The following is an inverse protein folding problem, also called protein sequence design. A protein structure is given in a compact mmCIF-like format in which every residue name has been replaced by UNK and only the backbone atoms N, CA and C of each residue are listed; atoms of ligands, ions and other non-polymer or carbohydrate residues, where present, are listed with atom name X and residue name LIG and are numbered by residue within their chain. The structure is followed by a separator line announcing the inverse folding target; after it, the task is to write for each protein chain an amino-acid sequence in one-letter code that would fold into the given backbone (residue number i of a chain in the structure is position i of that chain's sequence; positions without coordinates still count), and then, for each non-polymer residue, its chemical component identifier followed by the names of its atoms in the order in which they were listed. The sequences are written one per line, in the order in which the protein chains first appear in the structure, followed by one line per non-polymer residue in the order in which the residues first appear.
data_IF_287457977263
#
_entry.id   IF_287457977263
#
_cell.length_a   1.000
_cell.length_b   1.000
_cell.length_c   1.000
_cell.angle_alpha   90.00
_cell.angle_beta   90.00
_cell.angle_gamma   90.00
#
_symmetry.space_group_name_H-M   'P 1'
#
loop_
_entity.id
_entity.type
_entity.pdbx_description
1 polymer ?
#
# COMPACT_ATOMS: atom_id res chain seq x y z
N UNK A 1 -79.11 -20.16 -72.62
CA UNK A 1 -77.88 -19.34 -72.71
C UNK A 1 -77.22 -18.62 -72.03
N UNK A 2 -77.86 -17.89 -70.86
CA UNK A 2 -76.99 -17.17 -69.96
C UNK A 2 -76.12 -17.49 -68.85
N UNK A 3 -76.19 -18.90 -68.70
CA UNK A 3 -74.96 -19.72 -67.66
C UNK A 3 -73.51 -20.13 -69.16
N UNK A 4 -73.76 -20.14 -70.09
CA UNK A 4 -72.54 -20.17 -70.92
C UNK A 4 -71.56 -18.90 -71.20
N UNK A 5 -72.39 -17.80 -70.95
CA UNK A 5 -71.55 -15.99 -70.86
C UNK A 5 -71.05 -15.98 -70.09
N UNK A 6 -71.25 -16.05 -68.56
CA UNK A 6 -70.44 -16.03 -66.91
C UNK A 6 -69.16 -16.77 -67.45
N UNK A 7 -69.43 -18.10 -67.56
CA UNK A 7 -67.68 -18.67 -67.44
C UNK A 7 -66.77 -18.41 -68.58
N UNK A 8 -67.40 -17.51 -69.73
CA UNK A 8 -65.97 -17.33 -70.45
C UNK A 8 -65.66 -15.37 -69.95
N UNK A 9 -66.25 -14.46 -69.45
CA UNK A 9 -66.29 -13.38 -68.82
C UNK A 9 -64.91 -13.86 -67.33
N UNK A 10 -65.32 -14.62 -66.46
CA UNK A 10 -63.49 -14.86 -65.81
C UNK A 10 -62.62 -15.26 -65.98
N UNK A 11 -62.78 -16.36 -67.11
CA UNK A 11 -61.95 -17.07 -67.91
C UNK A 11 -60.68 -15.76 -68.67
N UNK A 12 -61.31 -14.86 -69.00
CA UNK A 12 -60.50 -13.72 -69.92
C UNK A 12 -59.84 -13.16 -69.15
N UNK A 13 -60.55 -12.27 -67.55
CA UNK A 13 -60.30 -11.69 -66.33
C UNK A 13 -58.96 -12.47 -66.13
N UNK A 14 -58.89 -13.60 -65.55
CA UNK A 14 -57.68 -14.23 -64.83
C UNK A 14 -56.80 -14.60 -65.95
N UNK A 15 -56.58 -14.94 -67.39
CA UNK A 15 -55.52 -14.69 -68.39
C UNK A 15 -54.74 -13.26 -68.36
N UNK A 16 -55.92 -12.02 -67.85
CA UNK A 16 -55.15 -10.92 -68.17
C UNK A 16 -54.64 -10.29 -66.75
N UNK A 17 -55.31 -10.98 -65.79
CA UNK A 17 -53.89 -11.12 -64.17
C UNK A 17 -52.73 -11.54 -64.44
N UNK A 18 -53.00 -12.94 -65.25
CA UNK A 18 -51.53 -13.70 -65.35
C UNK A 18 -50.46 -13.17 -66.25
N UNK A 19 -51.15 -12.33 -67.56
CA UNK A 19 -50.24 -11.60 -68.20
C UNK A 19 -49.23 -10.51 -67.90
N UNK A 20 -50.02 -9.66 -66.97
CA UNK A 20 -49.15 -8.73 -66.36
C UNK A 20 -48.49 -9.37 -65.21
N UNK A 21 -48.88 -10.32 -64.53
CA UNK A 21 -47.63 -10.85 -63.35
C UNK A 21 -46.12 -10.93 -64.43
N UNK A 22 -46.40 -11.95 -65.44
CA UNK A 22 -45.47 -12.39 -66.42
C UNK A 22 -44.66 -11.34 -66.72
N UNK A 23 -44.92 -10.14 -66.81
CA UNK A 23 -44.51 -9.30 -67.86
C UNK A 23 -43.35 -8.52 -66.63
N UNK A 24 -44.01 -7.93 -65.29
CA UNK A 24 -43.19 -7.54 -64.07
C UNK A 24 -42.05 -8.63 -63.53
N UNK A 25 -41.96 -9.55 -63.72
CA UNK A 25 -41.28 -10.66 -63.14
C UNK A 25 -40.50 -10.76 -64.27
N UNK A 26 -40.15 -10.66 -65.42
CA UNK A 26 -39.24 -10.43 -66.54
C UNK A 26 -38.50 -9.18 -66.65
N UNK A 27 -39.01 -8.07 -66.14
CA UNK A 27 -38.31 -6.31 -65.85
C UNK A 27 -37.47 -6.88 -64.94
N UNK A 28 -37.98 -7.39 -63.81
CA UNK A 28 -37.39 -7.42 -62.61
C UNK A 28 -36.32 -8.27 -62.59
N UNK A 29 -36.33 -9.23 -63.39
CA UNK A 29 -35.24 -9.97 -63.89
C UNK A 29 -33.86 -9.53 -64.23
N UNK A 30 -34.02 -8.46 -65.18
CA UNK A 30 -32.92 -8.23 -66.39
C UNK A 30 -32.71 -6.93 -65.41
N UNK A 31 -33.43 -5.92 -64.71
CA UNK A 31 -32.93 -5.12 -63.81
C UNK A 31 -31.84 -5.44 -62.58
N UNK A 32 -32.30 -6.78 -61.98
CA UNK A 32 -31.50 -7.60 -60.98
C UNK A 32 -30.16 -8.45 -61.32
N UNK A 33 -30.31 -8.54 -62.83
CA UNK A 33 -29.01 -9.23 -63.49
C UNK A 33 -27.77 -8.17 -64.03
N UNK A 34 -28.55 -6.89 -64.33
CA UNK A 34 -27.37 -6.03 -64.86
C UNK A 34 -26.83 -5.13 -63.36
N UNK A 35 -27.35 -5.25 -62.44
CA UNK A 35 -26.66 -4.47 -61.14
C UNK A 35 -26.44 -5.76 -60.14
N UNK A 36 -26.85 -7.22 -60.41
CA UNK A 36 -25.93 -8.28 -60.09
C UNK A 36 -23.71 -8.29 -60.62
N UNK A 37 -23.47 -7.52 -61.26
CA UNK A 37 -22.35 -7.59 -61.34
C UNK A 37 -21.51 -6.59 -60.98
N UNK A 38 -22.05 -5.69 -60.31
CA UNK A 38 -21.46 -4.83 -59.57
C UNK A 38 -21.56 -4.81 -57.73
N UNK A 39 -22.52 -6.17 -57.70
CA UNK A 39 -22.85 -6.53 -56.13
C UNK A 39 -21.65 -7.38 -56.15
N UNK A 40 -21.39 -8.35 -56.98
CA UNK A 40 -19.70 -9.28 -57.31
C UNK A 40 -18.72 -8.41 -57.06
N UNK A 41 -18.31 -7.06 -57.28
CA UNK A 41 -17.64 -6.47 -57.35
C UNK A 41 -17.41 -6.40 -55.50
N UNK A 42 -18.89 -5.61 -55.10
CA UNK A 42 -18.61 -5.10 -53.88
C UNK A 42 -18.59 -6.45 -52.78
N UNK A 43 -18.66 -7.46 -53.40
CA UNK A 43 -18.58 -8.15 -52.66
C UNK A 43 -16.98 -9.15 -52.29
N UNK A 44 -17.10 -9.04 -53.80
CA UNK A 44 -15.17 -9.34 -53.79
C UNK A 44 -14.35 -8.20 -53.07
N UNK A 45 -14.41 -6.94 -53.24
CA UNK A 45 -14.29 -5.97 -51.83
C UNK A 45 -14.01 -6.77 -50.26
N UNK A 46 -15.04 -6.51 -50.16
CA UNK A 46 -15.35 -7.38 -48.51
C UNK A 46 -14.74 -8.61 -48.20
N UNK A 47 -14.32 -9.22 -49.19
CA UNK A 47 -13.77 -10.92 -48.99
C UNK A 47 -12.10 -10.23 -48.93
N UNK A 48 -12.37 -9.79 -49.82
CA UNK A 48 -10.40 -8.63 -49.78
C UNK A 48 -9.93 -8.45 -48.54
N UNK A 49 -11.04 -7.27 -47.92
CA UNK A 49 -10.90 -6.71 -46.76
C UNK A 49 -10.28 -7.89 -45.42
N UNK A 50 -11.03 -8.62 -45.41
CA UNK A 50 -10.73 -9.74 -44.27
C UNK A 50 -9.36 -10.45 -44.72
N UNK A 51 -8.73 -10.46 -45.88
CA UNK A 51 -7.31 -11.00 -45.89
C UNK A 51 -6.06 -10.52 -45.35
N UNK A 52 -6.29 -9.26 -45.10
CA UNK A 52 -5.54 -8.10 -44.37
C UNK A 52 -5.70 -7.97 -43.12
N UNK A 53 -6.53 -8.73 -42.34
CA UNK A 53 -6.85 -8.90 -40.74
C UNK A 53 -6.27 -9.79 -40.53
N UNK A 54 -5.44 -10.99 -40.94
CA UNK A 54 -4.07 -10.88 -40.20
C UNK A 54 -2.63 -10.57 -39.66
N UNK A 55 -2.96 -9.25 -38.56
CA UNK A 55 -1.67 -9.02 -37.50
C UNK A 55 -1.11 -10.47 -37.30
N UNK A 56 -0.08 -11.17 -38.12
CA UNK A 56 0.90 -11.69 -37.80
C UNK A 56 0.98 -11.49 -36.51
N UNK A 57 0.73 -11.78 -34.93
CA UNK A 57 1.35 -11.95 -33.95
C UNK A 57 2.54 -12.65 -34.57
N UNK A 58 3.92 -11.73 -34.48
CA UNK A 58 4.93 -12.11 -34.49
C UNK A 58 5.15 -12.74 -33.03
N UNK A 59 4.83 -13.83 -32.81
CA UNK A 59 4.87 -14.71 -31.75
C UNK A 59 7.01 -14.69 -32.13
N UNK A 60 7.28 -13.33 -31.65
CA UNK A 60 9.02 -13.79 -31.11
C UNK A 60 8.89 -14.78 -30.55
N UNK A 61 9.12 -15.73 -31.93
CA UNK A 61 9.84 -17.09 -31.16
C UNK A 61 11.10 -16.81 -30.84
N UNK A 62 11.07 -16.56 -29.29
CA UNK A 62 12.16 -16.32 -28.12
C UNK A 62 13.08 -17.86 -29.13
N UNK A 63 14.40 -17.48 -29.27
CA UNK A 63 15.32 -18.62 -29.70
C UNK A 63 15.09 -19.40 -28.74
N UNK A 64 14.96 -20.70 -28.71
CA UNK A 64 14.58 -22.03 -28.26
C UNK A 64 16.43 -21.73 -26.67
N UNK A 65 16.08 -21.14 -25.65
CA UNK A 65 17.43 -21.25 -24.64
C UNK A 65 18.43 -20.38 -24.43
N UNK A 66 18.43 -19.69 -24.12
CA UNK A 66 19.55 -18.05 -23.29
C UNK A 66 20.01 -16.96 -23.54
N UNK A 67 18.70 -16.24 -24.03
CA UNK A 67 18.71 -15.27 -24.01
C UNK A 67 18.22 -14.62 -22.63
N UNK A 68 19.01 -14.67 -21.46
CA UNK A 68 19.16 -14.03 -20.23
C UNK A 68 18.12 -12.63 -20.16
N UNK A 69 17.39 -12.11 -20.18
CA UNK A 69 16.33 -10.62 -20.17
C UNK A 69 17.32 -9.56 -18.52
N UNK A 70 18.35 -8.95 -19.22
CA UNK A 70 18.95 -8.45 -17.78
C UNK A 70 18.15 -7.17 -17.56
N UNK A 71 17.67 -6.67 -16.17
CA UNK A 71 17.42 -5.57 -15.86
C UNK A 71 18.47 -4.47 -15.25
N UNK A 72 18.48 -3.35 -15.87
CA UNK A 72 19.57 -2.11 -15.10
C UNK A 72 18.72 -1.66 -14.28
N UNK A 73 18.96 -2.10 -13.19
CA UNK A 73 18.07 -0.64 -12.04
C UNK A 73 18.87 0.37 -11.91
N UNK A 74 18.46 2.00 -11.67
CA UNK A 74 19.30 3.06 -11.88
C UNK A 74 20.29 2.90 -10.44
N UNK A 75 21.14 3.48 -10.42
CA UNK A 75 22.28 3.53 -9.46
C UNK A 75 23.02 1.85 -9.36
N UNK A 76 22.70 0.69 -9.95
CA UNK A 76 23.61 -0.62 -10.35
C UNK A 76 24.41 -0.43 -11.21
N UNK A 77 25.47 -1.22 -11.05
CA UNK A 77 26.98 -1.10 -12.65
C UNK A 77 26.35 -2.73 -12.78
N UNK A 78 25.96 -3.48 -12.45
CA UNK A 78 25.52 -5.03 -12.70
C UNK A 78 24.27 -5.30 -13.18
N UNK A 79 24.40 -5.52 -14.46
CA UNK A 79 22.92 -6.08 -14.88
C UNK A 79 22.25 -7.54 -14.47
N UNK A 80 21.29 -7.49 -13.22
CA UNK A 80 20.46 -8.69 -12.54
C UNK A 80 19.79 -9.57 -13.51
N UNK A 81 19.52 -10.69 -13.70
CA UNK A 81 18.67 -11.22 -14.34
C UNK A 81 17.09 -11.37 -13.56
N UNK A 82 17.38 -10.84 -12.03
CA UNK A 82 15.86 -10.43 -11.85
C UNK A 82 15.72 -9.41 -11.20
N UNK A 83 14.83 -8.71 -10.52
CA UNK A 83 14.25 -7.47 -9.92
C UNK A 83 14.04 -8.12 -8.34
N UNK A 84 14.84 -8.29 -7.48
CA UNK A 84 14.47 -8.60 -5.74
C UNK A 84 13.76 -7.01 -5.40
N UNK A 85 12.79 -7.50 -4.88
CA UNK A 85 11.77 -6.81 -4.73
C UNK A 85 11.88 -6.88 -2.92
N UNK A 86 12.04 -5.91 -1.83
CA UNK A 86 11.59 -5.75 -0.60
C UNK A 86 10.17 -6.42 -0.16
N UNK A 87 9.76 -7.54 0.89
CA UNK A 87 9.00 -7.93 0.83
C UNK A 87 7.89 -6.54 1.77
N UNK A 88 6.89 -7.00 1.78
CA UNK A 88 5.87 -6.54 1.81
C UNK A 88 5.05 -6.76 2.62
N UNK A 89 4.59 -6.00 3.76
CA UNK A 89 3.89 -6.79 4.48
C UNK A 89 2.54 -6.12 4.35
N UNK A 90 1.13 -7.73 4.25
CA UNK A 90 -0.33 -7.47 3.42
C UNK A 90 -0.85 -6.67 5.28
N UNK A 91 -1.13 -5.59 5.19
CA UNK A 91 -2.23 -5.24 6.42
C UNK A 91 -3.78 -5.73 6.21
N UNK A 92 -3.98 -6.35 7.01
CA UNK A 92 -5.45 -6.78 6.68
C UNK A 92 -6.39 -5.34 7.15
N UNK A 93 -7.53 -5.56 7.27
CA UNK A 93 -8.58 -4.69 6.86
C UNK A 93 -8.57 -4.73 8.66
N UNK A 94 -8.95 -3.38 9.45
CA UNK A 94 -9.06 -3.46 10.54
C UNK A 94 -10.60 -3.42 11.07
N UNK A 95 -10.76 -4.43 12.02
CA UNK A 95 -12.09 -4.50 12.35
C UNK A 95 -12.10 -4.23 14.20
N UNK A 96 -13.02 -3.95 14.54
CA UNK A 96 -13.50 -3.75 15.94
C UNK A 96 -14.55 -3.76 16.89
N UNK A 97 -14.14 -4.46 17.96
CA UNK A 97 -15.78 -5.22 18.62
C UNK A 97 -16.56 -4.07 18.53
N UNK A 98 -16.45 -3.02 18.97
CA UNK A 98 -17.80 -1.81 18.98
C UNK A 98 -16.73 -0.35 18.94
N UNK A 99 -17.75 0.81 19.09
CA UNK A 99 -17.26 2.05 18.62
C UNK A 99 -16.33 2.82 19.47
N UNK A 100 -16.99 2.28 20.35
CA UNK A 100 -15.24 2.70 21.83
C UNK A 100 -14.08 2.32 21.29
N UNK A 101 -13.55 1.02 21.51
CA UNK A 101 -12.61 0.71 20.68
C UNK A 101 -12.42 0.93 19.41
N UNK A 102 -13.10 1.65 18.50
CA UNK A 102 -12.54 2.20 17.27
C UNK A 102 -12.36 3.38 17.63
N UNK A 103 -13.00 4.52 18.30
CA UNK A 103 -12.73 5.28 19.05
C UNK A 103 -11.44 5.73 19.81
N UNK A 104 -11.12 4.57 20.51
CA UNK A 104 -9.89 4.86 21.50
C UNK A 104 -8.30 4.07 20.40
N UNK A 105 -8.84 3.57 19.20
CA UNK A 105 -7.72 3.17 18.45
C UNK A 105 -7.34 4.40 17.69
N UNK A 106 -8.29 4.64 17.15
CA UNK A 106 -8.05 6.52 16.18
C UNK A 106 -7.57 7.54 17.16
N UNK A 107 -7.75 7.64 18.39
CA UNK A 107 -7.11 8.36 19.13
C UNK A 107 -5.60 7.84 19.77
N UNK A 108 -5.15 6.59 19.37
CA UNK A 108 -3.92 6.07 19.67
C UNK A 108 -2.88 6.51 18.14
N UNK A 109 -3.68 6.19 17.64
CA UNK A 109 -3.52 6.69 16.04
C UNK A 109 -2.82 7.70 15.96
N UNK A 110 -3.48 8.62 16.07
CA UNK A 110 -3.98 10.18 16.02
C UNK A 110 -2.11 10.72 16.70
N UNK A 111 -1.83 10.08 18.07
CA UNK A 111 -1.02 10.40 19.10
C UNK A 111 0.37 9.51 18.75
N UNK A 112 -0.03 8.71 18.05
CA UNK A 112 1.64 7.71 17.84
C UNK A 112 1.94 8.78 16.33
N UNK A 113 0.95 9.09 15.35
CA UNK A 113 1.65 9.45 14.30
C UNK A 113 2.26 10.94 14.46
N UNK A 114 1.72 12.01 15.93
CA UNK A 114 1.94 13.05 16.17
C UNK A 114 3.18 12.62 16.96
N UNK A 115 3.54 12.25 18.02
CA UNK A 115 4.61 11.19 18.44
C UNK A 115 5.90 10.95 17.56
N UNK A 116 6.11 9.79 16.81
CA UNK A 116 6.90 9.50 15.72
C UNK A 116 8.27 9.80 15.55
N UNK A 117 7.94 11.56 14.84
CA UNK A 117 9.05 11.93 14.44
C UNK A 117 9.98 12.93 15.64
N UNK A 118 9.26 13.08 16.82
CA UNK A 118 9.71 13.35 17.92
C UNK A 118 10.87 12.39 18.64
N UNK A 119 10.21 10.98 18.39
CA UNK A 119 11.28 9.66 18.95
C UNK A 119 12.07 9.23 18.45
N UNK A 120 11.48 9.43 16.67
CA UNK A 120 13.01 8.80 15.78
C UNK A 120 14.19 9.96 16.34
N UNK A 121 13.63 11.20 16.46
CA UNK A 121 15.11 12.47 16.22
C UNK A 121 15.46 12.27 17.72
N UNK A 122 14.59 12.40 18.96
CA UNK A 122 15.27 12.09 19.96
C UNK A 122 16.25 10.71 20.39
N UNK A 123 16.21 9.68 20.19
CA UNK A 123 16.42 8.59 19.50
C UNK A 123 17.85 8.49 19.04
N UNK A 124 17.97 8.91 17.82
CA UNK A 124 19.24 9.31 17.02
C UNK A 124 20.04 9.87 17.90
N UNK A 125 19.71 11.27 18.08
CA UNK A 125 20.65 12.30 19.01
C UNK A 125 21.30 11.34 20.71
N UNK A 126 20.36 11.12 21.17
CA UNK A 126 20.83 10.42 22.42
C UNK A 126 21.61 9.34 22.59
N UNK A 127 21.43 8.81 21.15
CA UNK A 127 22.49 7.07 20.71
C UNK A 127 23.90 7.40 20.52
N UNK A 128 23.54 9.06 19.37
CA UNK A 128 24.99 9.21 19.30
C UNK A 128 25.82 10.43 19.97
N UNK A 129 25.34 10.63 21.04
CA UNK A 129 25.48 11.47 22.17
C UNK A 129 26.15 10.25 23.24
N UNK A 130 25.44 9.04 23.64
CA UNK A 130 26.23 8.22 23.85
C UNK A 130 27.05 7.07 23.41
N UNK A 131 27.05 6.90 22.35
CA UNK A 131 28.36 6.02 21.52
C UNK A 131 29.85 7.16 21.39
N UNK A 132 29.45 8.66 21.41
CA UNK A 132 30.46 9.60 21.45
C UNK A 132 31.20 9.47 22.53
N UNK A 133 30.26 9.51 24.09
CA UNK A 133 30.81 9.38 25.19
C UNK A 133 31.40 8.01 25.73
N UNK A 134 30.93 6.76 24.78
CA UNK A 134 31.58 5.79 25.28
C UNK A 134 32.69 5.52 24.65
N UNK A 135 33.44 6.12 23.88
CA UNK A 135 34.54 6.11 22.76
C UNK A 135 35.72 6.90 23.39
N UNK A 136 35.52 7.54 24.62
CA UNK A 136 36.06 8.56 25.42
C UNK A 136 37.04 7.81 26.25
N UNK A 137 38.46 8.39 26.10
CA UNK A 137 39.45 7.63 27.04
C UNK A 137 39.61 7.83 28.23
N UNK A 138 39.55 9.44 28.55
CA UNK A 138 40.11 9.96 29.83
C UNK A 138 38.85 10.60 30.39
N UNK A 139 38.68 10.59 31.99
CA UNK A 139 37.69 11.14 32.82
C UNK A 139 37.30 12.37 32.46
N UNK A 140 38.65 12.93 32.56
CA UNK A 140 38.48 14.82 32.14
C UNK A 140 37.74 15.00 31.06
N UNK A 141 37.37 14.42 30.04
CA UNK A 141 36.50 14.45 28.51
C UNK A 141 35.35 13.91 28.82
N UNK A 142 35.23 12.61 29.67
CA UNK A 142 33.96 11.91 29.55
C UNK A 142 33.43 13.03 30.86
N UNK A 143 33.54 13.59 31.54
CA UNK A 143 33.01 14.60 32.48
C UNK A 143 32.66 15.41 31.79
N UNK A 144 32.93 16.25 30.49
CA UNK A 144 32.98 17.62 29.98
C UNK A 144 31.47 17.35 29.40
N UNK A 145 32.03 16.31 28.34
CA UNK A 145 30.95 15.74 27.31
C UNK A 145 29.41 15.17 28.09
N UNK A 146 29.70 14.62 29.31
CA UNK A 146 28.23 14.34 30.05
C UNK A 146 27.75 15.90 30.45
N UNK A 147 28.17 16.62 30.72
CA UNK A 147 27.39 17.97 30.66
C UNK A 147 26.85 18.67 29.52
N UNK A 148 27.50 17.91 28.22
CA UNK A 148 26.63 18.60 27.44
C UNK A 148 25.25 17.64 27.21
N UNK A 149 25.52 16.45 27.57
CA UNK A 149 24.21 15.33 27.13
C UNK A 149 23.27 15.85 27.89
N UNK A 150 23.80 16.03 29.55
CA UNK A 150 22.91 16.77 30.44
C UNK A 150 21.98 17.85 30.01
N UNK A 151 22.39 19.19 29.06
CA UNK A 151 22.26 20.22 28.97
C UNK A 151 21.27 19.73 27.43
N UNK A 152 21.53 18.92 27.01
CA UNK A 152 20.55 18.59 25.53
C UNK A 152 19.23 17.50 26.35
N UNK A 153 19.52 16.86 27.42
CA UNK A 153 18.19 16.02 28.07
C UNK A 153 17.34 17.27 28.71
N UNK A 154 18.15 18.41 29.47
CA UNK A 154 17.21 19.60 30.40
C UNK A 154 16.80 20.07 29.66
N UNK A 155 17.33 20.56 28.87
CA UNK A 155 17.12 22.15 27.36
C UNK A 155 16.10 21.45 26.39
N UNK A 156 16.38 20.93 25.77
CA UNK A 156 15.59 20.01 24.56
C UNK A 156 14.55 19.55 24.74
N UNK A 157 15.61 17.87 24.81
CA UNK A 157 14.21 16.97 25.23
C UNK A 157 13.22 16.53 25.88
N UNK A 158 13.48 17.94 27.58
CA UNK A 158 12.46 18.52 28.06
C UNK A 158 11.30 19.03 27.32
N UNK A 159 12.21 20.28 26.96
CA UNK A 159 10.73 20.98 25.91
C UNK A 159 10.01 20.24 25.11
N UNK A 160 10.84 19.47 24.24
CA UNK A 160 9.67 18.29 23.17
C UNK A 160 8.63 17.97 24.11
N UNK A 161 9.14 16.54 25.40
CA UNK A 161 7.92 16.58 25.74
C UNK A 161 7.14 17.13 26.71
N UNK A 162 7.10 18.27 27.18
CA UNK A 162 6.46 19.64 27.67
C UNK A 162 5.25 19.74 26.09
N UNK A 163 5.64 19.60 25.16
CA UNK A 163 4.83 20.04 23.93
C UNK A 163 3.42 18.67 23.85
N UNK A 164 3.87 17.38 24.73
CA UNK A 164 3.13 16.40 24.82
C UNK A 164 2.54 16.34 25.91
N UNK A 165 0.96 15.98 26.03
CA UNK A 165 0.75 14.60 26.97
C UNK A 165 0.81 14.13 27.32
N UNK A 166 0.86 14.09 28.96
CA UNK A 166 0.90 12.80 29.67
C UNK A 166 0.78 11.31 28.71
N UNK A 167 0.33 11.09 28.32
CA UNK A 167 0.16 9.46 27.15
C UNK A 167 0.60 9.31 26.06
N UNK A 168 1.13 10.84 25.52
CA UNK A 168 2.24 11.29 24.61
C UNK A 168 3.24 11.06 24.94
N UNK A 169 3.69 11.00 25.98
CA UNK A 169 4.93 11.23 26.49
C UNK A 169 5.04 9.77 26.92
N UNK A 170 4.46 8.71 27.28
CA UNK A 170 4.44 7.57 27.24
C UNK A 170 4.66 6.63 26.19
N UNK A 171 3.61 6.87 24.94
CA UNK A 171 4.21 6.47 23.96
C UNK A 171 5.36 7.55 22.88
N UNK A 172 5.97 8.38 23.32
CA UNK A 172 7.15 8.69 23.28
C UNK A 172 8.41 7.76 23.83
N UNK A 173 8.57 7.21 25.42
CA UNK A 173 9.09 6.68 25.47
C UNK A 173 9.44 5.06 25.01
N UNK A 174 8.07 4.57 25.08
CA UNK A 174 7.88 3.49 24.26
C UNK A 174 8.78 3.50 22.74
N UNK A 175 8.42 3.94 21.72
CA UNK A 175 8.85 4.44 20.55
C UNK A 175 10.29 4.41 20.57
N UNK A 176 11.08 5.78 21.73
CA UNK A 176 12.45 5.50 22.08
C UNK A 176 13.29 3.63 21.95
N UNK A 177 12.70 3.30 23.07
CA UNK A 177 12.88 1.97 23.82
C UNK A 177 12.60 1.07 22.28
N UNK A 178 11.58 1.28 21.32
CA UNK A 178 11.67 0.89 19.84
C UNK A 178 13.08 0.37 19.12
N UNK A 179 13.51 1.65 19.13
CA UNK A 179 14.22 2.27 18.11
C UNK A 179 15.94 2.57 18.84
N UNK A 180 15.96 2.17 20.11
CA UNK A 180 17.19 1.74 20.94
C UNK A 180 17.40 0.72 21.59
N UNK A 181 16.84 -0.37 21.77
CA UNK A 181 16.56 -1.02 22.65
C UNK A 181 17.04 -1.07 24.14
N UNK A 182 16.64 0.61 25.03
CA UNK A 182 17.21 0.26 26.00
C UNK A 182 15.95 1.67 26.47
N UNK A 183 15.95 1.06 27.89
CA UNK A 183 15.04 2.38 28.01
C UNK A 183 15.38 3.75 28.01
N UNK A 184 14.65 4.58 28.15
CA UNK A 184 15.60 6.07 28.04
C UNK A 184 15.85 6.81 29.34
N UNK A 185 15.45 5.58 30.66
CA UNK A 185 16.23 5.76 32.05
C UNK A 185 17.18 5.40 31.96
N UNK A 186 17.30 4.08 31.01
CA UNK A 186 19.46 3.32 30.99
C UNK A 186 19.90 4.29 30.17
N UNK A 187 19.44 5.15 29.33
CA UNK A 187 20.33 5.99 28.43
C UNK A 187 20.79 7.51 28.84
N UNK A 188 19.96 7.82 30.12
CA UNK A 188 19.89 8.65 30.94
C UNK A 188 20.43 8.74 32.55
N UNK A 189 20.77 7.24 33.03
CA UNK A 189 20.62 7.33 34.30
C UNK A 189 22.53 7.37 34.15
N UNK A 190 23.37 7.15 33.38
CA UNK A 190 25.21 7.41 33.45
C UNK A 190 25.64 8.90 33.67
N UNK A 191 24.43 9.64 33.63
CA UNK A 191 24.98 11.17 33.68
C UNK A 191 24.68 11.44 34.85
N UNK A 192 25.60 11.35 36.10
CA UNK A 192 25.92 11.53 37.63
C UNK A 192 25.08 12.10 38.13
N UNK A 193 24.89 12.19 39.00
CA UNK A 193 23.61 12.11 40.21
C UNK A 193 23.11 13.67 40.05
N UNK A 194 23.08 14.70 39.40
CA UNK A 194 22.47 15.75 39.10
C UNK A 194 21.36 15.21 38.39
N UNK A 195 21.27 14.86 37.28
CA UNK A 195 19.88 14.41 36.40
C UNK A 195 18.86 13.57 37.46
N UNK A 196 19.59 12.97 37.95
CA UNK A 196 18.90 12.08 39.18
C UNK A 196 17.90 12.58 40.14
N UNK A 197 18.22 13.58 40.40
CA UNK A 197 17.94 15.00 41.15
C UNK A 197 17.02 15.92 40.55
N UNK A 198 17.45 16.35 39.43
CA UNK A 198 16.96 16.99 38.26
C UNK A 198 15.40 16.59 38.28
N UNK A 199 15.38 15.15 38.07
CA UNK A 199 14.01 14.58 37.25
C UNK A 199 13.73 14.55 38.72
N UNK A 200 13.96 13.99 39.72
CA UNK A 200 12.90 13.75 41.29
C UNK A 200 12.20 15.37 41.54
N UNK A 201 12.97 16.34 41.42
CA UNK A 201 12.52 17.71 41.61
C UNK A 201 11.64 18.26 40.84
N UNK A 202 11.64 17.83 39.37
CA UNK A 202 11.11 18.91 38.52
C UNK A 202 9.89 18.47 37.45
N UNK A 203 9.19 17.38 38.03
CA UNK A 203 7.26 16.18 37.59
C UNK A 203 7.98 15.34 37.96
N UNK A 204 9.16 14.68 38.93
CA UNK A 204 9.02 12.92 38.01
C UNK A 204 8.47 12.07 38.22
N UNK A 205 7.08 12.50 39.48
CA UNK A 205 6.72 11.04 39.34
C UNK A 205 5.44 10.19 37.86
N UNK A 206 5.39 11.76 37.02
CA UNK A 206 5.24 11.03 35.75
C UNK A 206 6.15 10.44 35.05
N UNK A 207 7.53 11.01 34.72
CA UNK A 207 8.49 10.63 34.18
C UNK A 207 8.85 9.21 34.49
N UNK A 208 8.85 9.63 35.89
CA UNK A 208 10.34 7.89 36.41
C UNK A 208 9.73 6.72 36.61
N UNK A 209 8.13 6.53 36.06
CA UNK A 209 7.11 5.66 35.72
C UNK A 209 7.86 5.53 34.61
N UNK A 210 7.19 6.39 33.42
CA UNK A 210 7.30 6.41 31.88
C UNK A 210 8.65 6.07 31.42
N UNK A 211 10.11 6.60 32.23
CA UNK A 211 10.88 6.23 31.41
C UNK A 211 11.68 4.90 31.61
N UNK A 212 10.89 4.18 32.60
CA UNK A 212 11.45 2.80 32.70
C UNK A 212 10.28 1.95 32.02
N UNK A 213 9.45 2.35 30.79
CA UNK A 213 8.77 1.63 30.49
C UNK A 213 9.24 1.21 29.14
N UNK A 214 8.85 -0.41 28.88
CA UNK A 214 9.64 -0.84 28.19
C UNK A 214 8.50 -0.91 26.66
N UNK A 215 8.95 -1.50 25.40
CA UNK A 215 8.11 -1.30 24.80
C UNK A 215 7.74 -3.07 24.05
N UNK A 216 7.02 -3.71 24.34
CA UNK A 216 6.57 -5.09 24.25
C UNK A 216 5.42 -5.12 23.81
N UNK A 217 5.18 -5.01 22.27
CA UNK A 217 4.11 -5.51 21.56
C UNK A 217 3.73 -7.09 21.13
N UNK A 218 4.45 -8.20 22.26
CA UNK A 218 4.03 -9.60 21.97
C UNK A 218 3.24 -9.62 23.06
N UNK A 219 3.57 -8.75 24.44
CA UNK A 219 2.56 -8.86 25.63
C UNK A 219 1.76 -8.23 26.10
N UNK A 220 1.74 -6.97 25.52
CA UNK A 220 1.25 -5.97 25.92
C UNK A 220 0.29 -5.28 24.74
N UNK A 221 -1.12 -5.42 24.63
CA UNK A 221 -1.92 -5.31 23.42
C UNK A 221 -1.73 -3.74 22.79
N UNK A 222 -1.55 -2.40 23.80
CA UNK A 222 -1.38 -1.24 23.37
C UNK A 222 0.20 -0.88 22.18
N UNK A 223 0.67 -1.60 22.73
CA UNK A 223 2.09 -1.68 21.88
C UNK A 223 1.95 -2.58 20.83
N UNK A 224 1.29 -3.70 20.99
CA UNK A 224 0.58 -4.45 19.40
C UNK A 224 0.77 -3.14 18.67
N UNK A 225 -0.73 -2.40 19.53
CA UNK A 225 -1.75 -1.12 18.10
C UNK A 225 -0.67 -0.32 17.68
N UNK A 226 0.31 0.54 18.46
CA UNK A 226 1.15 1.28 18.13
C UNK A 226 1.87 0.85 16.74
N UNK A 227 2.01 -0.65 16.85
CA UNK A 227 3.04 -1.40 15.96
C UNK A 227 2.41 -1.23 14.57
N UNK A 228 0.87 -1.71 14.44
CA UNK A 228 0.10 -1.69 13.56
C UNK A 228 0.05 -0.61 12.94
N UNK A 229 -0.21 0.99 13.48
CA UNK A 229 0.03 1.79 13.51
C UNK A 229 1.03 2.36 12.81
N UNK A 230 2.36 2.06 13.44
CA UNK A 230 3.29 2.69 12.13
C UNK A 230 3.59 1.33 10.94
N UNK A 231 3.35 0.52 11.08
CA UNK A 231 3.30 -0.36 9.69
C UNK A 231 2.35 0.06 8.47
N UNK A 232 1.35 0.49 9.55
CA UNK A 232 0.29 1.32 8.45
C UNK A 232 0.51 2.97 7.75
N UNK A 233 1.20 3.59 8.80
CA UNK A 233 1.32 4.74 8.69
C UNK A 233 2.61 4.84 7.59
N UNK A 234 3.84 4.05 7.83
CA UNK A 234 4.98 3.77 6.57
C UNK A 234 4.41 2.95 4.99
N UNK A 235 3.35 2.27 5.43
CA UNK A 235 2.87 2.05 3.77
C UNK A 235 2.37 3.01 3.19
N UNK A 236 1.44 3.75 3.99
CA UNK A 236 1.14 4.77 4.08
C UNK A 236 1.52 6.18 3.56
N UNK A 237 3.14 6.03 3.67
CA UNK A 237 3.98 7.31 3.36
C UNK A 237 3.65 8.56 4.12
N UNK A 238 2.78 8.14 5.35
CA UNK A 238 2.59 9.28 6.47
C UNK A 238 3.68 9.55 7.03
N UNK A 239 4.58 8.53 7.69
CA UNK A 239 5.51 8.59 8.68
C UNK A 239 6.60 8.12 7.83
N UNK A 240 8.20 8.56 8.00
CA UNK A 240 9.35 8.05 7.51
C UNK A 240 9.46 6.81 8.36
N UNK A 241 9.76 5.68 7.65
CA UNK A 241 10.01 4.10 8.21
C UNK A 241 11.97 4.43 8.78
N UNK A 242 11.16 3.57 9.21
CA UNK A 242 12.70 3.11 10.89
C UNK A 242 12.86 2.21 11.37
N UNK A 243 13.60 1.41 11.06
CA UNK A 243 13.89 -0.61 11.95
C UNK A 243 13.78 -0.25 13.12
N UNK A 244 12.97 -0.71 13.89
CA UNK A 244 12.82 -0.94 15.23
C UNK A 244 14.33 -2.04 15.53
N UNK A 245 15.49 -1.79 16.51
CA UNK A 245 16.44 -1.95 16.95
C UNK A 245 16.06 -3.18 18.02
N UNK A 246 14.90 -3.68 18.20
CA UNK A 246 14.25 -4.50 19.11
C UNK A 246 13.49 -5.76 17.64
N UNK A 247 13.88 -7.01 17.93
CA UNK A 247 13.56 -8.12 17.10
C UNK A 247 11.77 -8.08 17.27
N UNK A 248 10.99 -7.75 16.36
CA UNK A 248 10.31 -7.44 15.87
C UNK A 248 8.86 -8.20 14.73
N UNK A 249 8.64 -9.33 14.78
CA UNK A 249 7.94 -10.05 13.81
C UNK A 249 6.51 -10.01 13.71
N UNK A 250 6.38 -9.08 12.80
CA UNK A 250 4.49 -8.15 12.71
C UNK A 250 4.06 -9.61 12.60
N UNK A 251 4.02 -9.96 11.73
CA UNK A 251 3.35 -11.00 11.08
C UNK A 251 3.09 -12.01 12.32
N UNK A 252 3.71 -12.73 13.40
CA UNK A 252 3.28 -12.98 14.50
C UNK A 252 2.46 -12.54 15.30
N UNK A 253 3.23 -11.18 15.53
CA UNK A 253 2.18 -10.58 16.28
C UNK A 253 1.11 -10.05 15.96
N UNK A 254 0.39 -10.08 14.67
CA UNK A 254 -0.55 -10.56 13.97
C UNK A 254 -1.55 -11.51 14.40
N UNK A 255 -1.01 -12.50 14.04
CA UNK A 255 -1.60 -13.89 14.45
C UNK A 255 -1.93 -13.96 15.62
N UNK A 256 -1.22 -13.46 16.64
CA UNK A 256 -1.16 -13.32 18.74
C UNK A 256 -2.57 -12.99 18.55
N UNK A 257 -2.97 -11.62 18.16
CA UNK A 257 -3.79 -10.72 18.40
C UNK A 257 -5.00 -10.67 17.25
N UNK A 258 -5.33 -11.23 16.35
CA UNK A 258 -6.30 -11.52 15.44
C UNK A 258 -7.12 -12.60 16.18
N UNK A 259 -8.30 -11.98 16.36
CA UNK A 259 -9.03 -12.81 16.90
C UNK A 259 -9.79 -13.73 15.43
N UNK A 260 -10.13 -14.89 15.56
CA UNK A 260 -10.28 -15.70 14.27
C UNK A 260 -11.50 -15.07 14.12
N UNK A 261 -11.93 -14.92 12.74
CA UNK A 261 -12.62 -14.76 12.22
C UNK A 261 -13.74 -15.76 12.45
N UNK A 262 -15.15 -15.43 13.25
CA UNK A 262 -16.00 -16.61 12.87
C UNK A 262 -16.19 -16.91 11.81
N UNK A 263 -15.26 -18.42 11.11
CA UNK A 263 -15.91 -18.70 9.95
C UNK A 263 -17.36 -18.84 9.33
N UNK A 264 -17.42 -18.36 8.62
CA UNK A 264 -18.86 -17.93 7.75
C UNK A 264 -19.21 -19.73 7.93
N UNK A 265 -20.17 -20.15 9.08
CA UNK A 265 -20.77 -21.29 8.34
C UNK A 265 -21.50 -21.34 7.11
#
# INVERSE_FOLDING_TARGET
MILYESKNIHAKSIKQSWRLCTFGTVLAQHYLKKNLKNYSYIFFLFFCGNLLAQTTETTEQEPDTTATEYYLVDGDSIARSAIFLDDVVVLGRLKFDDNTARRRYLILRRKTRKVWPYAKLAGERLVELNERLDSMKTKRDRKRYTKIIQRYVEDEFKEELKKLTRTEGQILVKLMYRQTGQTTFDLIKNYRSGLKAFLLNTTASFFDISLKEIYDPADVQEDYLIEDILQRSFQAKVLEPQDPAIDVNFLELENKWRKPSKGIK
#
